data_IF_952267849809
#
_entry.id   IF_952267849809
#
_cell.length_a   1.000
_cell.length_b   1.000
_cell.length_c   1.000
_cell.angle_alpha   90.00
_cell.angle_beta   90.00
_cell.angle_gamma   90.00
#
_symmetry.space_group_name_H-M   'P 1'
#
loop_
_entity.id
_entity.type
_entity.pdbx_description
1 polymer ?
#
# COMPACT_ATOMS: atom_id res chain seq x y z
N UNK A 1 -6.59 -29.09 8.56
CA UNK A 1 -6.56 -28.23 7.55
C UNK A 1 -5.62 -26.95 7.00
N UNK A 2 -5.45 -26.49 5.84
CA UNK A 2 -4.12 -25.14 5.83
C UNK A 2 -5.59 -24.54 5.50
N UNK A 3 -5.38 -23.05 5.21
CA UNK A 3 -6.04 -22.23 3.87
C UNK A 3 -5.48 -20.68 4.37
N UNK A 4 -6.18 -20.10 3.69
CA UNK A 4 -5.73 -18.73 3.32
C UNK A 4 -7.14 -17.92 3.83
N UNK A 5 -6.25 -17.37 4.72
CA UNK A 5 -7.41 -15.71 5.27
C UNK A 5 -7.64 -14.54 4.51
N UNK A 6 -8.89 -14.91 3.38
CA UNK A 6 -9.89 -14.23 2.69
C UNK A 6 -10.19 -12.97 3.14
N UNK A 7 -11.19 -12.96 4.20
CA UNK A 7 -11.71 -11.78 4.98
C UNK A 7 -11.12 -11.81 6.68
N UNK A 8 -11.39 -10.44 6.49
CA UNK A 8 -11.30 -10.21 8.44
C UNK A 8 -12.41 -9.18 8.90
N UNK A 9 -12.92 -9.51 9.71
CA UNK A 9 -14.29 -8.61 10.23
C UNK A 9 -14.08 -8.43 11.52
N UNK A 10 -12.71 -8.26 12.64
CA UNK A 10 -11.80 -8.63 13.72
C UNK A 10 -12.49 -9.61 14.44
N UNK A 11 -13.64 -9.83 14.42
CA UNK A 11 -13.97 -10.98 15.42
C UNK A 11 -13.82 -12.57 14.93
N UNK A 12 -14.05 -12.36 13.30
CA UNK A 12 -14.60 -13.79 12.48
C UNK A 12 -13.54 -13.25 11.04
N UNK A 13 -12.84 -14.66 10.42
CA UNK A 13 -11.94 -14.82 9.32
C UNK A 13 -12.81 -15.74 8.63
N UNK A 14 -13.12 -15.82 7.24
CA UNK A 14 -13.34 -16.36 6.68
C UNK A 14 -11.54 -16.93 6.17
N UNK A 15 -12.34 -18.60 5.77
CA UNK A 15 -10.43 -19.08 5.34
C UNK A 15 -11.16 -19.99 4.28
N UNK A 16 -10.21 -19.60 2.92
CA UNK A 16 -10.34 -20.56 2.16
C UNK A 16 -9.37 -21.40 2.29
N UNK A 17 -9.60 -22.70 2.21
CA UNK A 17 -9.07 -24.27 2.84
C UNK A 17 -8.53 -24.42 0.97
N UNK A 18 -7.71 -25.16 1.20
CA UNK A 18 -6.55 -25.54 -0.25
C UNK A 18 -7.74 -26.84 -0.53
N UNK A 19 -9.19 -27.48 -0.05
CA UNK A 19 -9.73 -27.90 -1.04
C UNK A 19 -11.30 -27.03 -1.69
N UNK A 20 -10.60 -25.60 -1.42
CA UNK A 20 -11.61 -24.66 -2.33
C UNK A 20 -12.66 -24.41 -1.27
N UNK A 21 -12.97 -24.85 -0.23
CA UNK A 21 -14.29 -24.60 0.95
C UNK A 21 -13.80 -22.93 1.86
N UNK A 22 -14.75 -22.51 1.87
CA UNK A 22 -14.31 -21.44 2.57
C UNK A 22 -15.04 -21.53 4.12
N UNK A 23 -14.43 -21.25 5.17
CA UNK A 23 -15.04 -21.69 6.55
C UNK A 23 -14.78 -20.56 7.50
N UNK A 24 -16.12 -20.50 8.09
CA UNK A 24 -16.01 -19.22 9.15
C UNK A 24 -14.99 -19.51 10.74
N UNK A 25 -14.12 -18.90 10.64
CA UNK A 25 -13.24 -19.45 11.76
C UNK A 25 -13.09 -18.27 12.92
N UNK A 26 -12.51 -18.45 13.68
CA UNK A 26 -12.11 -17.77 14.76
C UNK A 26 -10.52 -17.77 15.17
N UNK A 27 -10.24 -16.97 16.16
CA UNK A 27 -8.62 -17.09 17.25
C UNK A 27 -9.35 -18.20 18.38
N UNK A 28 -8.00 -18.95 18.53
CA UNK A 28 -8.37 -19.50 20.13
C UNK A 28 -7.78 -17.99 21.12
N UNK A 29 -8.88 -18.06 22.28
CA UNK A 29 -8.32 -17.05 22.95
C UNK A 29 -6.74 -17.05 23.43
N UNK A 30 -6.05 -18.01 23.69
CA UNK A 30 -4.81 -18.24 24.01
C UNK A 30 -3.93 -17.74 22.89
N UNK A 31 -4.39 -17.39 21.51
CA UNK A 31 -3.36 -17.14 20.53
C UNK A 31 -2.67 -15.92 20.28
N UNK A 32 -1.51 -16.36 20.55
CA UNK A 32 -0.13 -14.51 20.88
C UNK A 32 0.75 -15.28 20.20
N UNK A 33 0.93 -14.48 19.07
CA UNK A 33 1.92 -14.49 18.06
C UNK A 33 3.44 -14.19 18.82
N UNK A 34 4.56 -14.72 18.94
CA UNK A 34 5.69 -13.84 19.75
C UNK A 34 6.15 -12.40 18.83
N UNK A 35 6.42 -11.88 19.68
CA UNK A 35 7.04 -10.69 19.43
C UNK A 35 6.05 -9.77 18.34
N UNK A 36 4.80 -9.61 18.35
CA UNK A 36 3.83 -8.83 17.54
C UNK A 36 2.88 -8.54 18.07
N UNK A 37 2.73 -7.29 19.34
CA UNK A 37 1.80 -7.13 19.86
C UNK A 37 0.57 -5.81 19.24
N UNK A 38 -0.45 -7.08 18.83
CA UNK A 38 -1.64 -7.01 18.00
C UNK A 38 -2.95 -6.79 18.92
N UNK A 39 -3.60 -6.41 18.54
CA UNK A 39 -4.98 -7.06 18.97
C UNK A 39 -5.59 -7.75 17.92
N UNK A 40 -5.22 -8.15 16.75
CA UNK A 40 -5.82 -8.80 16.03
C UNK A 40 -4.70 -9.54 14.82
N UNK A 41 -3.95 -10.48 15.54
CA UNK A 41 -2.67 -11.06 15.06
C UNK A 41 -3.07 -12.09 13.73
N UNK A 42 -4.10 -12.08 13.21
CA UNK A 42 -4.52 -12.68 11.91
C UNK A 42 -4.69 -11.58 10.85
N UNK A 43 -4.40 -11.61 9.74
CA UNK A 43 -4.59 -11.04 8.82
C UNK A 43 -4.46 -11.28 7.26
N UNK A 44 -5.63 -10.61 6.23
CA UNK A 44 -6.12 -11.52 5.22
C UNK A 44 -4.65 -11.73 4.34
N UNK A 45 -4.56 -12.73 3.53
CA UNK A 45 -3.35 -12.97 2.72
C UNK A 45 -2.25 -14.30 3.63
N UNK A 46 -3.19 -14.36 5.20
CA UNK A 46 -2.25 -15.42 5.58
C UNK A 46 -2.56 -16.60 5.41
N UNK A 47 -1.55 -17.38 5.72
CA UNK A 47 -1.63 -19.02 5.89
C UNK A 47 -1.85 -19.38 6.66
N UNK A 48 -3.31 -20.25 7.32
CA UNK A 48 -3.38 -20.61 8.20
C UNK A 48 -3.89 -22.02 8.56
N UNK A 49 -3.29 -22.91 9.91
CA UNK A 49 -4.09 -23.92 9.98
C UNK A 49 -5.21 -24.35 11.00
N UNK A 50 -6.53 -24.14 10.49
CA UNK A 50 -7.82 -24.52 11.17
C UNK A 50 -8.18 -25.73 11.68
N UNK A 51 -8.67 -25.95 12.98
CA UNK A 51 -9.36 -27.63 13.24
C UNK A 51 -11.10 -26.94 13.30
N UNK A 52 -11.74 -27.65 12.76
CA UNK A 52 -13.32 -27.53 12.20
C UNK A 52 -13.99 -28.37 13.53
N UNK A 53 -14.96 -27.69 14.04
CA UNK A 53 -15.84 -28.44 15.08
C UNK A 53 -16.92 -28.60 14.78
N UNK A 54 -17.41 -29.77 15.51
CA UNK A 54 -18.76 -30.34 15.20
C UNK A 54 -20.03 -29.45 14.66
N UNK A 55 -19.90 -28.35 14.60
CA UNK A 55 -21.23 -27.20 14.61
C UNK A 55 -20.40 -26.38 13.06
N UNK A 56 -19.76 -26.55 12.38
CA UNK A 56 -19.64 -26.44 11.19
C UNK A 56 -18.32 -25.05 10.94
N UNK A 57 -18.12 -24.39 12.30
CA UNK A 57 -17.20 -23.25 12.64
C UNK A 57 -15.67 -23.83 12.57
N UNK A 58 -14.62 -23.32 12.81
CA UNK A 58 -13.29 -23.60 12.70
C UNK A 58 -12.38 -22.43 13.81
N UNK A 59 -11.48 -23.09 14.03
CA UNK A 59 -10.48 -22.43 15.36
C UNK A 59 -9.01 -22.51 14.56
N UNK A 60 -8.44 -20.99 14.50
CA UNK A 60 -7.50 -20.62 14.03
C UNK A 60 -6.19 -21.29 14.82
N UNK A 61 -5.50 -22.65 14.50
CA UNK A 61 -4.35 -22.92 15.71
C UNK A 61 -3.18 -22.35 15.41
N UNK A 62 -2.97 -21.88 14.13
CA UNK A 62 -1.22 -21.45 13.98
C UNK A 62 -1.61 -21.11 12.36
N UNK A 63 -0.69 -19.95 12.75
CA UNK A 63 -0.38 -18.96 11.29
C UNK A 63 1.05 -19.56 11.02
N UNK A 64 1.31 -19.50 9.55
CA UNK A 64 2.01 -19.95 9.02
C UNK A 64 3.54 -19.01 8.98
N UNK A 65 4.63 -19.06 8.67
CA UNK A 65 5.53 -17.64 8.69
C UNK A 65 5.19 -16.92 7.03
N UNK A 66 4.75 -15.43 7.50
CA UNK A 66 4.72 -14.52 6.62
C UNK A 66 6.23 -14.01 5.88
N UNK A 67 5.98 -13.77 4.61
CA UNK A 67 7.26 -13.20 3.53
C UNK A 67 7.27 -11.90 4.08
N UNK A 68 5.97 -11.27 3.98
CA UNK A 68 5.93 -9.55 4.38
C UNK A 68 4.46 -9.66 4.98
N UNK A 69 4.48 -8.37 5.13
CA UNK A 69 3.32 -7.72 5.79
C UNK A 69 3.10 -6.23 5.57
N UNK A 70 1.89 -5.55 6.09
CA UNK A 70 2.09 -4.18 6.31
C UNK A 70 1.20 -4.01 7.45
N UNK A 71 1.71 -2.92 7.99
CA UNK A 71 0.89 -2.43 9.35
C UNK A 71 0.32 -1.22 9.33
N UNK A 72 -0.46 -0.66 9.93
CA UNK A 72 -1.30 0.95 10.06
C UNK A 72 -0.92 1.12 11.57
N UNK A 73 -0.51 1.89 11.46
CA UNK A 73 -0.64 2.09 12.92
C UNK A 73 -1.66 2.92 13.76
N UNK A 74 -2.05 2.62 14.88
CA UNK A 74 -3.47 3.37 14.92
C UNK A 74 -2.96 4.66 15.56
N UNK A 75 -3.68 5.53 14.97
CA UNK A 75 -4.10 6.83 15.40
C UNK A 75 -4.41 7.38 16.87
N UNK A 76 -4.39 6.25 17.70
CA UNK A 76 -4.71 6.28 19.27
C UNK A 76 -3.29 5.93 19.63
N UNK A 77 -3.22 6.59 21.17
CA UNK A 77 -2.41 6.77 22.00
C UNK A 77 -1.96 5.21 22.49
N UNK A 78 -2.73 4.34 21.77
CA UNK A 78 -2.88 3.04 21.63
C UNK A 78 -1.19 2.34 21.11
N UNK A 79 -0.12 2.11 21.44
CA UNK A 79 0.93 1.43 21.02
C UNK A 79 0.62 -0.17 20.37
N UNK A 80 -0.63 -0.13 20.01
CA UNK A 80 -0.97 -1.28 18.88
C UNK A 80 -1.21 -1.31 17.62
N UNK A 81 -0.60 -1.75 16.73
CA UNK A 81 -0.20 -1.93 15.36
C UNK A 81 -1.29 -2.74 14.85
N UNK A 82 -2.12 -2.80 13.46
CA UNK A 82 -2.80 -3.36 13.06
C UNK A 82 -2.16 -4.29 11.71
N UNK A 83 -1.93 -5.09 11.47
CA UNK A 83 -1.57 -5.58 10.37
C UNK A 83 -2.50 -5.87 9.61
N UNK A 84 -2.76 -5.62 8.38
CA UNK A 84 -3.62 -5.09 7.19
C UNK A 84 -3.92 -6.40 6.05
N UNK A 85 -2.46 -6.47 5.91
CA UNK A 85 -2.18 -8.05 4.73
C UNK A 85 -1.13 -8.57 4.99
N UNK A 86 -1.30 -9.67 4.26
CA UNK A 86 0.39 -10.33 4.81
C UNK A 86 0.09 -11.21 3.47
N UNK A 87 1.46 -11.43 2.90
CA UNK A 87 2.20 -12.32 2.27
C UNK A 87 2.06 -12.04 0.35
N UNK A 88 2.11 -10.60 0.87
CA UNK A 88 1.97 -9.55 -0.90
C UNK A 88 2.94 -9.59 -1.52
N UNK A 89 2.52 -9.66 -3.04
CA UNK A 89 3.58 -9.87 -3.90
C UNK A 89 3.79 -8.84 -4.66
N UNK A 90 3.18 -8.15 -4.21
CA UNK A 90 3.10 -6.61 -4.90
C UNK A 90 1.74 -5.52 -4.64
N UNK A 91 2.12 -3.84 -4.73
CA UNK A 91 1.18 -2.91 -5.15
C UNK A 91 1.06 -2.37 -6.02
N UNK A 92 -0.70 -2.08 -6.30
CA UNK A 92 -0.63 -1.29 -7.18
C UNK A 92 -1.09 0.17 -6.51
N UNK A 93 -0.07 1.16 -7.23
CA UNK A 93 -0.45 2.48 -6.35
C UNK A 93 -1.34 2.91 -7.42
N UNK A 94 -2.44 3.42 -7.42
CA UNK A 94 -3.19 4.14 -8.51
C UNK A 94 -3.12 5.42 -8.01
N UNK A 95 -2.77 6.02 -8.70
CA UNK A 95 -2.44 7.76 -8.99
C UNK A 95 -3.34 8.57 -9.80
N UNK A 96 -3.25 9.96 -9.67
CA UNK A 96 -4.48 10.68 -11.06
C UNK A 96 -3.92 11.70 -10.85
N UNK A 97 -3.55 12.66 -12.04
CA UNK A 97 -2.92 14.46 -12.33
C UNK A 97 -3.85 15.06 -11.81
N UNK A 98 -4.89 14.87 -11.80
CA UNK A 98 -5.85 15.85 -11.70
C UNK A 98 -7.46 14.75 -11.65
N UNK A 99 -8.32 15.23 -10.55
CA UNK A 99 -9.56 14.80 -10.26
C UNK A 99 -9.87 13.56 -9.09
N UNK A 100 -8.97 13.39 -8.37
CA UNK A 100 -8.21 14.62 -7.51
C UNK A 100 -6.93 13.83 -8.08
N UNK A 101 -6.10 14.97 -7.90
CA UNK A 101 -4.86 15.07 -7.75
C UNK A 101 -4.01 14.13 -6.75
N UNK A 102 -2.52 13.93 -7.23
CA UNK A 102 -2.47 12.85 -6.11
C UNK A 102 -0.67 13.37 -6.27
N UNK A 103 -0.23 14.14 -4.86
CA UNK A 103 0.81 14.47 -4.89
C UNK A 103 2.03 13.79 -4.65
N UNK A 104 3.21 14.54 -5.77
CA UNK A 104 4.67 13.59 -5.64
C UNK A 104 5.01 13.25 -4.11
N UNK A 105 4.60 14.51 -3.14
CA UNK A 105 4.87 13.86 -1.59
C UNK A 105 4.45 12.42 -0.96
N UNK A 106 2.94 12.41 -1.96
CA UNK A 106 1.96 10.86 -1.37
C UNK A 106 3.11 9.62 -2.23
N UNK A 107 2.69 9.89 -2.72
CA UNK A 107 3.45 9.11 -3.86
C UNK A 107 4.74 8.54 -3.70
N UNK A 108 5.90 9.43 -3.63
CA UNK A 108 7.57 8.82 -2.67
C UNK A 108 7.09 8.57 -1.28
N UNK A 109 6.47 8.81 -0.09
CA UNK A 109 5.97 8.08 0.98
C UNK A 109 5.28 7.10 0.80
N UNK A 110 4.37 6.47 -0.18
CA UNK A 110 3.91 5.32 -0.40
C UNK A 110 5.10 4.50 -0.50
N UNK A 111 5.80 4.87 -1.41
CA UNK A 111 7.25 4.22 -2.27
C UNK A 111 8.38 3.72 -1.29
N UNK A 112 8.36 4.45 -0.71
CA UNK A 112 9.36 4.51 0.48
C UNK A 112 8.80 3.59 1.66
N UNK A 113 7.68 3.70 2.21
CA UNK A 113 6.93 2.77 2.87
C UNK A 113 7.07 0.72 2.26
N UNK A 114 7.12 0.96 1.20
CA UNK A 114 6.79 -0.50 0.37
C UNK A 114 8.12 -0.65 0.14
N UNK A 115 9.04 0.00 -0.09
CA UNK A 115 10.28 -0.87 0.34
C UNK A 115 11.11 -0.82 1.49
N UNK A 116 10.33 -0.49 2.37
CA UNK A 116 10.69 -0.72 3.79
C UNK A 116 9.84 -2.53 4.29
N UNK A 117 9.21 -2.62 3.58
CA UNK A 117 8.18 -3.40 3.73
C UNK A 117 8.76 -4.86 2.26
N UNK A 118 9.97 -4.66 1.71
CA UNK A 118 10.01 -5.00 0.76
C UNK A 118 9.05 -5.61 -0.32
N UNK A 119 7.70 -4.59 -1.22
CA UNK A 119 6.69 -4.90 -1.68
C UNK A 119 7.09 -4.14 -2.71
N UNK A 120 7.19 -5.23 -4.24
CA UNK A 120 7.05 -4.31 -5.37
C UNK A 120 6.10 -3.27 -5.45
N UNK A 121 6.86 -2.16 -6.47
CA UNK A 121 5.46 -1.56 -6.59
C UNK A 121 5.08 -0.87 -8.31
N UNK A 122 3.99 -1.03 -8.54
CA UNK A 122 3.86 -0.81 -9.96
C UNK A 122 2.56 0.74 -9.47
N UNK A 123 3.17 1.62 -10.45
CA UNK A 123 2.39 2.97 -10.40
C UNK A 123 1.91 2.74 -11.48
N UNK A 124 0.06 3.19 -11.17
CA UNK A 124 -1.23 2.76 -12.18
C UNK A 124 -1.80 4.26 -12.01
N UNK A 125 -1.41 5.07 -13.85
CA UNK A 125 -1.79 6.73 -13.87
C UNK A 125 -3.22 6.24 -14.11
N UNK A 126 -4.20 6.28 -13.66
CA UNK A 126 -5.97 6.50 -13.90
C UNK A 126 -6.43 8.23 -14.60
N UNK A 127 -7.48 7.56 -14.64
CA UNK A 127 -7.84 8.83 -15.90
C UNK A 127 -7.19 9.66 -16.89
N UNK A 128 -6.93 8.77 -17.78
CA UNK A 128 -6.01 9.50 -18.92
C UNK A 128 -6.98 10.44 -19.79
N UNK A 129 -8.53 9.27 -19.75
CA UNK A 129 -9.34 10.18 -20.20
C UNK A 129 -9.88 11.57 -20.13
N UNK A 130 -9.91 12.01 -19.27
CA UNK A 130 -9.92 13.48 -18.92
C UNK A 130 -8.96 14.37 -18.23
N UNK A 131 -7.85 14.30 -18.94
CA UNK A 131 -6.43 14.93 -19.11
C UNK A 131 -6.66 15.59 -20.42
N UNK A 132 -6.32 17.01 -20.23
CA UNK A 132 -5.75 17.63 -21.21
C UNK A 132 -4.70 17.77 -21.85
N UNK A 133 -4.23 18.05 -23.33
CA UNK A 133 -2.61 17.71 -23.56
C UNK A 133 -1.62 18.27 -22.74
N UNK A 134 -1.82 19.38 -22.22
CA UNK A 134 -0.93 19.39 -20.95
C UNK A 134 -0.93 18.44 -19.95
N UNK A 135 -1.74 18.37 -19.13
CA UNK A 135 -1.83 17.29 -18.09
C UNK A 135 -1.26 15.99 -18.70
N UNK A 136 -1.39 15.35 -19.84
CA UNK A 136 -1.18 14.34 -20.35
C UNK A 136 0.38 14.10 -20.34
N UNK A 137 1.13 16.04 -21.18
CA UNK A 137 2.43 15.67 -21.18
C UNK A 137 3.35 15.44 -20.08
N UNK A 138 2.44 16.26 -18.33
CA UNK A 138 3.02 16.65 -17.07
C UNK A 138 2.50 14.60 -16.79
N UNK A 139 1.79 13.99 -17.38
CA UNK A 139 1.68 12.80 -16.62
C UNK A 139 2.96 11.87 -17.30
N UNK A 140 3.17 11.85 -18.67
CA UNK A 140 4.66 11.92 -19.06
C UNK A 140 5.52 11.58 -18.87
N UNK A 141 5.96 12.89 -18.13
CA UNK A 141 6.76 13.32 -17.25
C UNK A 141 6.92 12.56 -16.19
N UNK A 142 6.05 12.36 -15.28
CA UNK A 142 5.80 11.62 -13.81
C UNK A 142 6.38 10.20 -14.27
N UNK A 143 5.76 9.48 -14.96
CA UNK A 143 5.92 8.38 -15.48
C UNK A 143 7.71 8.60 -15.95
N UNK A 144 8.02 8.95 -16.30
CA UNK A 144 9.54 8.88 -17.08
C UNK A 144 10.35 9.18 -15.60
N UNK A 145 9.77 10.06 -14.84
CA UNK A 145 10.73 10.14 -13.61
C UNK A 145 10.87 9.06 -12.90
N UNK A 146 9.30 8.18 -12.11
CA UNK A 146 9.51 7.11 -11.55
C UNK A 146 9.96 5.67 -12.33
N UNK A 147 10.16 5.73 -13.66
CA UNK A 147 10.76 4.77 -14.40
C UNK A 147 12.07 4.48 -14.42
N UNK A 148 12.85 6.31 -14.42
CA UNK A 148 14.00 6.39 -14.12
C UNK A 148 14.70 5.71 -12.51
N UNK A 149 13.49 6.25 -11.53
CA UNK A 149 14.31 5.60 -10.86
C UNK A 149 14.35 3.90 -10.67
N UNK A 150 13.09 3.28 -11.78
CA UNK A 150 12.83 2.00 -11.46
C UNK A 150 11.62 1.28 -10.67
N UNK A 151 10.72 2.03 -10.77
CA UNK A 151 9.29 1.92 -10.94
C UNK A 151 8.60 1.19 -12.15
N UNK A 152 7.59 0.65 -11.99
CA UNK A 152 6.97 0.46 -13.24
C UNK A 152 5.88 1.04 -13.25
N UNK A 153 5.44 1.38 -14.67
CA UNK A 153 4.44 2.40 -14.64
C UNK A 153 3.53 2.07 -15.96
N UNK A 154 2.31 2.56 -15.33
CA UNK A 154 1.16 2.12 -16.37
C UNK A 154 0.16 2.95 -16.69
N UNK A 155 -0.36 3.75 -17.73
CA UNK A 155 -1.25 4.64 -17.99
C UNK A 155 -2.76 3.94 -18.60
N UNK A 156 -3.54 4.30 -17.63
CA UNK A 156 -4.75 4.10 -18.02
C UNK A 156 -6.25 4.81 -17.79
N UNK A 157 -7.25 4.74 -18.92
CA UNK A 157 -8.95 4.70 -18.26
C UNK A 157 -9.59 3.75 -17.99
N UNK A 158 -9.17 3.52 -16.43
CA UNK A 158 -10.42 2.98 -16.00
C UNK A 158 -11.93 2.44 -15.85
N UNK A 159 -12.81 3.95 -16.44
CA UNK A 159 -13.51 4.62 -16.82
C UNK A 159 -14.17 3.75 -18.14
N UNK A 160 -13.28 3.96 -19.35
CA UNK A 160 -13.00 3.79 -20.64
C UNK A 160 -12.58 2.53 -20.77
N UNK A 161 -12.02 1.84 -19.98
CA UNK A 161 -10.83 0.51 -20.24
C UNK A 161 -10.00 0.62 -20.85
N UNK A 162 -9.25 1.75 -21.38
CA UNK A 162 -7.87 1.75 -21.87
C UNK A 162 -6.93 1.28 -21.15
N UNK A 163 -6.11 0.71 -21.81
CA UNK A 163 -4.98 0.16 -21.52
C UNK A 163 -4.54 -0.43 -19.77
N UNK A 164 -6.41 -1.04 -19.42
CA UNK A 164 -6.56 -2.17 -18.26
C UNK A 164 -5.50 -3.48 -18.72
N UNK A 165 -5.99 -3.67 -20.04
CA UNK A 165 -5.35 -5.00 -20.63
C UNK A 165 -3.90 -5.31 -20.80
N UNK A 166 -3.15 -4.31 -20.20
CA UNK A 166 -1.38 -3.66 -19.93
C UNK A 166 -1.54 -4.46 -18.23
N UNK A 167 -2.40 -4.71 -17.57
CA UNK A 167 -2.14 -4.68 -15.72
C UNK A 167 -2.29 -6.22 -15.56
N UNK A 168 -3.20 -7.16 -17.24
CA UNK A 168 -3.74 -8.61 -16.60
C UNK A 168 -2.39 -9.70 -16.43
N UNK A 169 -1.56 -8.99 -17.32
CA UNK A 169 0.06 -10.28 -16.92
C UNK A 169 0.71 -9.79 -15.66
N UNK A 170 0.59 -8.61 -15.19
CA UNK A 170 1.05 -8.24 -14.06
C UNK A 170 0.94 -8.52 -12.63
N UNK A 171 -0.91 -9.06 -13.12
CA UNK A 171 -2.13 -9.56 -11.99
C UNK A 171 -2.14 -11.08 -11.91
N UNK A 172 -1.11 -11.73 -12.45
CA UNK A 172 -1.77 -13.21 -12.97
C UNK A 172 -1.18 -13.83 -11.92
N UNK A 173 -1.41 -15.08 -10.82
CA UNK A 173 -1.28 -15.92 -10.12
C UNK A 173 -0.41 -14.83 -9.05
N UNK A 174 -0.58 -13.12 -8.68
CA UNK A 174 0.16 -12.70 -7.72
C UNK A 174 -1.33 -12.35 -6.46
N UNK A 175 -0.64 -11.90 -5.22
CA UNK A 175 -1.50 -11.22 -4.42
C UNK A 175 -0.80 -9.70 -4.33
N UNK A 176 -1.85 -8.83 -5.12
CA UNK A 176 -1.71 -7.96 -5.08
C UNK A 176 -2.55 -6.91 -4.10
N UNK A 177 -2.22 -5.68 -3.73
CA UNK A 177 -2.57 -4.89 -2.79
C UNK A 177 -2.90 -3.67 -3.96
N UNK A 178 -4.41 -3.27 -3.46
CA UNK A 178 -4.83 -1.98 -4.70
C UNK A 178 -4.91 -0.72 -3.67
N UNK A 179 -4.11 0.63 -3.60
CA UNK A 179 -4.01 1.27 -2.81
C UNK A 179 -3.76 3.08 -3.73
N UNK A 180 -4.44 3.78 -2.87
CA UNK A 180 -4.34 5.63 -3.76
C UNK A 180 -5.47 5.96 -3.07
N UNK A 181 -5.53 7.38 -2.79
CA UNK A 181 -6.39 8.11 -2.45
C UNK A 181 -7.62 8.13 -2.75
N UNK A 182 -8.56 8.58 -1.87
CA UNK A 182 -10.29 8.65 -1.91
C UNK A 182 -10.63 9.48 -3.73
N UNK A 183 -11.03 8.42 -4.49
CA UNK A 183 -11.58 9.16 -5.77
C UNK A 183 -10.33 9.33 -6.64
N UNK A 184 -9.54 8.56 -6.96
CA UNK A 184 -8.82 7.76 -8.13
C UNK A 184 -9.03 6.45 -9.08
N UNK A 185 -10.37 6.01 -8.73
CA UNK A 185 -10.90 4.99 -9.23
C UNK A 185 -10.79 3.68 -9.46
N UNK A 186 -10.03 3.59 -7.67
CA UNK A 186 -9.77 1.65 -7.41
C UNK A 186 -10.99 1.14 -7.87
N UNK A 187 -12.09 1.38 -6.96
CA UNK A 187 -12.93 0.55 -7.19
C UNK A 187 -13.67 0.16 -8.57
N UNK A 188 -13.50 1.03 -9.24
CA UNK A 188 -13.94 1.54 -10.82
C UNK A 188 -12.86 0.56 -11.43
N UNK A 189 -11.44 0.21 -11.07
CA UNK A 189 -10.70 -0.31 -11.71
C UNK A 189 -11.02 -2.27 -11.31
N UNK A 190 -11.28 -2.42 -10.16
CA UNK A 190 -11.42 -3.43 -9.49
C UNK A 190 -12.80 -3.93 -9.89
N UNK A 191 -13.86 -3.23 -10.04
CA UNK A 191 -15.04 -3.69 -10.88
C UNK A 191 -14.94 -4.47 -12.24
N UNK A 192 -14.22 -3.08 -12.93
CA UNK A 192 -13.64 -3.78 -14.19
C UNK A 192 -12.89 -5.34 -14.61
N UNK A 193 -11.91 -5.08 -13.58
CA UNK A 193 -10.71 -6.48 -13.52
C UNK A 193 -11.64 -7.44 -13.03
N UNK A 194 -12.61 -7.52 -12.16
CA UNK A 194 -13.35 -8.68 -11.51
C UNK A 194 -14.75 -8.69 -12.13
N UNK A 195 -15.26 -9.32 -12.92
CA UNK A 195 -16.69 -9.27 -13.65
C UNK A 195 -17.84 -10.24 -12.44
N UNK A 196 -18.26 -9.37 -11.97
CA UNK A 196 -19.54 -9.70 -11.00
C UNK A 196 -19.28 -8.93 -9.74
N UNK A 197 -18.36 -8.50 -9.01
CA UNK A 197 -17.92 -7.81 -8.04
C UNK A 197 -18.32 -6.40 -8.50
N UNK A 198 -19.34 -5.90 -7.54
CA UNK A 198 -20.27 -4.51 -7.46
C UNK A 198 -19.40 -3.68 -6.24
N UNK A 199 -18.10 -3.12 -6.07
CA UNK A 199 -17.42 -1.94 -5.52
C UNK A 199 -18.66 -0.93 -5.62
N UNK A 200 -18.99 -0.51 -4.32
CA UNK A 200 -19.64 0.92 -4.64
C UNK A 200 -18.17 2.45 -5.26
N UNK A 201 -18.63 2.84 -5.96
CA UNK A 201 -17.85 3.83 -6.95
C UNK A 201 -18.28 5.12 -6.10
N UNK A 202 -17.68 5.77 -5.52
CA UNK A 202 -18.44 7.57 -5.12
C UNK A 202 -18.40 7.94 -6.55
N UNK A 203 -19.56 8.18 -7.17
CA UNK A 203 -19.88 9.64 -7.76
C UNK A 203 -19.16 10.87 -7.26
N UNK A 204 -18.52 11.40 -7.87
CA UNK A 204 -18.28 12.79 -7.08
C UNK A 204 -19.90 13.70 -6.43
N UNK A 205 -20.00 13.25 -5.51
CA UNK A 205 -21.28 13.96 -5.12
C UNK A 205 -21.02 15.36 -3.68
N UNK A 206 -20.82 16.35 -4.65
CA UNK A 206 -20.77 17.95 -3.72
C UNK A 206 -22.44 17.71 -2.68
N UNK A 207 -21.85 17.07 -1.91
CA UNK A 207 -22.66 17.10 -0.71
C UNK A 207 -22.03 16.49 0.84
N UNK A 208 -22.07 17.55 1.64
CA UNK A 208 -21.48 17.14 3.04
C UNK A 208 -22.58 16.41 3.54
N UNK A 209 -22.03 14.92 3.96
CA UNK A 209 -22.57 14.44 4.87
C UNK A 209 -22.05 13.53 5.75
N UNK A 210 -21.86 13.97 6.67
CA UNK A 210 -21.47 12.93 8.05
C UNK A 210 -22.06 11.86 8.29
N UNK A 211 -21.23 10.35 8.03
CA UNK A 211 -22.18 9.61 8.74
C UNK A 211 -22.56 8.09 7.79
N UNK A 212 -21.84 7.69 7.41
CA UNK A 212 -22.09 5.92 7.33
C UNK A 212 -20.18 5.50 6.89
N UNK A 213 -20.73 4.42 7.96
CA UNK A 213 -18.93 3.47 8.07
C UNK A 213 -19.02 2.68 6.40
N UNK A 214 -17.50 3.62 6.33
CA UNK A 214 -16.72 3.50 5.33
C UNK A 214 -16.00 1.32 6.03
N UNK A 215 -16.40 0.41 5.34
CA UNK A 215 -15.73 -0.87 5.35
C UNK A 215 -14.37 -1.21 6.16
N UNK A 216 -14.24 -0.84 7.80
CA UNK A 216 -12.94 -1.27 8.10
C UNK A 216 -12.10 -2.38 7.93
N UNK A 217 -12.69 -3.23 7.07
CA UNK A 217 -12.28 -4.70 7.05
C UNK A 217 -11.49 -5.17 5.74
N UNK A 218 -9.88 -5.57 5.76
CA UNK A 218 -9.60 -5.71 4.30
C UNK A 218 -10.21 -7.53 3.83
N UNK A 219 -10.32 -7.38 2.37
CA UNK A 219 -10.84 -8.44 1.97
C UNK A 219 -9.84 -8.44 0.93
N UNK A 220 -10.12 -9.89 0.29
CA UNK A 220 -8.92 -10.68 -1.08
C UNK A 220 -10.25 -10.68 -1.85
N UNK A 221 -9.93 -10.88 -3.28
CA UNK A 221 -10.95 -10.70 -4.45
C UNK A 221 -10.47 -11.27 -4.94
N UNK A 222 -10.85 -12.51 -5.70
CA UNK A 222 -9.94 -13.70 -6.62
C UNK A 222 -10.69 -13.17 -8.22
N UNK A 223 -9.31 -12.95 -8.65
CA UNK A 223 -9.26 -12.59 -9.83
C UNK A 223 -9.31 -13.59 -10.65
N UNK A 224 -9.70 -13.38 -12.18
CA UNK A 224 -10.55 -14.09 -12.53
C UNK A 224 -9.00 -15.40 -13.51
N UNK A 225 -8.28 -14.68 -13.71
CA UNK A 225 -7.08 -15.42 -14.04
C UNK A 225 -5.97 -15.92 -13.91
N UNK A 226 -6.28 -15.93 -12.25
CA UNK A 226 -5.71 -16.85 -10.96
C UNK A 226 -4.96 -15.40 -10.49
N UNK A 227 -4.56 -15.70 -9.06
CA UNK A 227 -4.22 -14.37 -8.20
C UNK A 227 -5.55 -13.52 -7.19
N UNK A 228 -5.01 -12.51 -6.44
CA UNK A 228 -5.77 -11.92 -5.58
C UNK A 228 -5.66 -10.30 -5.51
N UNK A 229 -6.53 -9.97 -5.53
CA UNK A 229 -6.87 -8.09 -5.59
C UNK A 229 -7.18 -8.32 -3.92
N UNK A 230 -6.32 -7.40 -2.83
CA UNK A 230 -6.67 -6.94 -1.68
C UNK A 230 -7.38 -5.45 -1.80
N UNK A 231 -8.56 -5.10 -1.66
CA UNK A 231 -9.34 -3.70 -1.56
C UNK A 231 -9.12 -3.72 0.02
N UNK A 232 -8.28 -2.39 0.16
CA UNK A 232 -7.73 -1.82 1.90
C UNK A 232 -8.61 -0.73 1.41
N UNK A 233 -10.22 -0.53 1.86
CA UNK A 233 -11.07 0.43 2.17
C UNK A 233 -10.27 1.28 3.42
N UNK A 234 -10.05 2.52 3.35
CA UNK A 234 -9.74 4.08 4.01
C UNK A 234 -7.83 3.64 4.38
N UNK A 235 -6.93 3.41 3.66
CA UNK A 235 -5.38 3.50 3.64
C UNK A 235 -5.76 4.96 3.45
N UNK A 236 -6.04 6.04 4.14
CA UNK A 236 -5.39 7.40 4.01
C UNK A 236 -3.67 6.77 4.31
N UNK A 237 -3.72 6.81 3.22
CA UNK A 237 -1.85 6.96 3.71
C UNK A 237 -1.59 5.37 4.40
N UNK A 238 -0.70 5.00 3.43
CA UNK A 238 0.14 3.41 3.98
C UNK A 238 1.39 4.16 5.11
N UNK A 239 1.25 3.11 6.26
CA UNK A 239 1.59 3.49 7.23
C UNK A 239 2.62 4.68 7.56
N UNK A 240 2.52 5.46 8.08
CA UNK A 240 3.87 6.42 8.39
C UNK A 240 4.41 5.43 9.32
N UNK A 241 5.61 4.78 8.38
CA UNK A 241 6.29 3.84 9.55
C UNK A 241 7.22 5.01 10.81
N UNK A 242 7.72 4.40 11.68
CA UNK A 242 8.46 4.56 12.24
C UNK A 242 10.02 4.15 11.91
N UNK A 243 9.64 4.86 10.49
CA UNK A 243 11.24 4.51 9.51
C UNK A 243 12.37 5.36 10.50
N UNK A 244 13.64 4.71 11.01
CA UNK A 244 14.61 5.49 11.55
C UNK A 244 15.19 5.99 10.94
N UNK A 245 15.35 7.44 11.02
CA UNK A 245 16.05 8.68 10.45
C UNK A 245 17.07 8.00 9.57
N UNK A 246 18.00 7.14 10.43
CA UNK A 246 19.43 6.17 9.76
C UNK A 246 18.72 5.47 8.50
N UNK A 247 17.93 5.18 8.31
CA UNK A 247 16.77 3.89 7.36
C UNK A 247 16.89 4.60 6.07
N UNK A 248 15.77 5.70 6.15
CA UNK A 248 15.25 6.55 5.55
C UNK A 248 15.99 6.90 3.84
N UNK A 249 17.35 6.56 4.56
CA UNK A 249 18.02 6.69 2.77
C UNK A 249 17.80 5.75 1.91
N UNK A 250 18.02 4.39 2.82
CA UNK A 250 17.78 2.57 1.60
C UNK A 250 16.40 3.24 1.53
N UNK A 251 15.08 3.54 1.56
CA UNK A 251 13.79 3.37 1.21
C UNK A 251 14.04 4.22 -0.11
N UNK A 252 15.14 5.25 -0.37
CA UNK A 252 14.79 6.09 -1.45
C UNK A 252 15.91 5.57 -2.76
N UNK A 253 15.90 4.80 -3.44
CA UNK A 253 16.49 4.08 -4.41
C UNK A 253 17.57 4.93 -5.12
N UNK A 254 17.28 5.95 -5.51
CA UNK A 254 18.47 6.89 -6.27
C UNK A 254 19.31 7.63 -5.08
N UNK A 255 18.54 8.23 -3.90
CA UNK A 255 19.48 8.55 -2.74
C UNK A 255 20.36 7.60 -2.16
N UNK A 256 19.85 6.24 -1.89
CA UNK A 256 20.85 5.64 -1.65
C UNK A 256 21.94 5.08 -2.15
N UNK A 257 21.73 5.11 -3.78
CA UNK A 257 22.59 5.20 -4.86
C UNK A 257 23.64 6.18 -4.85
N UNK A 258 23.41 7.47 -4.73
CA UNK A 258 24.13 8.23 -4.45
C UNK A 258 24.73 8.32 -2.87
N UNK A 259 24.08 8.08 -1.98
CA UNK A 259 24.65 8.05 -0.90
C UNK A 259 25.48 7.66 -0.52
N UNK A 260 26.19 6.16 -1.20
CA UNK A 260 27.78 5.34 -0.90
C UNK A 260 28.49 6.33 -1.27
N UNK A 261 28.24 7.03 -2.04
CA UNK A 261 29.72 8.36 -2.39
C UNK A 261 29.98 9.50 -1.41
N UNK A 262 28.60 9.89 -0.41
CA UNK A 262 29.34 10.23 0.61
C UNK A 262 30.56 10.18 1.73
N UNK A 263 31.06 11.14 2.22
CA UNK A 263 32.31 11.25 2.88
C UNK A 263 31.83 10.80 3.87
N UNK A 264 30.71 10.91 4.88
CA UNK A 264 30.69 9.89 6.29
C UNK A 264 29.00 9.33 5.85
N UNK A 265 28.86 8.07 6.75
CA UNK A 265 28.55 6.71 6.88
C UNK A 265 27.24 6.94 7.23
N UNK A 266 27.29 7.94 8.14
CA UNK A 266 26.04 8.72 8.90
C UNK A 266 25.01 9.53 8.21
N UNK A 267 25.81 10.07 6.71
CA UNK A 267 25.27 11.87 6.44
C UNK A 267 23.59 11.38 5.77
N UNK A 268 22.80 12.34 6.42
CA UNK A 268 21.43 12.99 6.28
C UNK A 268 21.25 13.33 5.02
N UNK A 269 22.33 14.02 4.48
CA UNK A 269 21.78 14.23 3.24
C UNK A 269 21.47 15.39 3.31
N UNK A 270 21.33 16.34 4.39
CA UNK A 270 20.66 17.91 5.16
C UNK A 270 21.53 18.92 4.71
N UNK A 271 22.65 18.74 5.27
CA UNK A 271 24.03 20.19 5.90
C UNK A 271 25.32 19.64 5.64
N UNK A 272 25.82 18.36 5.18
CA UNK A 272 26.87 18.22 5.38
C UNK A 272 27.51 18.66 4.21
N UNK A 273 29.03 18.74 4.73
CA UNK A 273 29.41 19.51 3.48
C UNK A 273 30.03 18.48 2.67
N UNK A 274 30.28 18.24 1.35
CA UNK A 274 30.50 17.28 -0.12
C UNK A 274 29.50 16.09 0.27
N UNK A 275 28.31 17.19 0.39
CA UNK A 275 27.40 15.16 0.20
C UNK A 275 27.07 15.11 -1.17
N UNK A 276 27.70 13.94 -1.66
CA UNK A 276 27.42 13.38 -2.86
C UNK A 276 25.86 13.42 -3.21
N UNK A 277 24.76 12.88 -2.35
CA UNK A 277 23.18 13.23 -2.97
C UNK A 277 22.78 14.71 -3.33
N UNK A 278 23.70 15.81 -2.35
CA UNK A 278 22.95 17.00 -2.85
C UNK A 278 23.66 17.67 -3.73
N UNK A 279 25.00 17.11 -4.07
CA UNK A 279 25.64 17.19 -5.60
C UNK A 279 24.58 16.44 -6.99
N UNK A 280 24.33 15.25 -6.43
CA UNK A 280 23.21 14.60 -7.31
C UNK A 280 22.28 15.27 -7.78
N UNK A 281 21.39 15.93 -6.69
CA UNK A 281 20.30 16.85 -6.74
C UNK A 281 21.11 18.33 -7.64
N UNK A 282 22.19 18.70 -6.99
CA UNK A 282 22.38 20.19 -8.20
C UNK A 282 22.62 19.69 -9.59
N UNK A 283 23.28 18.33 -9.48
CA UNK A 283 23.28 17.84 -11.56
C UNK A 283 22.26 17.37 -12.08
N UNK A 284 21.20 17.35 -11.48
CA UNK A 284 20.15 16.98 -11.75
C UNK A 284 20.08 15.35 -11.94
N UNK A 285 20.56 14.48 -11.58
CA UNK A 285 20.54 12.82 -11.24
C UNK A 285 19.87 12.57 -10.18
N UNK A 286 19.48 13.76 -9.37
CA UNK A 286 17.93 13.39 -8.41
C UNK A 286 16.71 14.22 -8.60
N UNK A 287 15.60 14.37 -8.71
CA UNK A 287 14.72 15.09 -9.04
C UNK A 287 14.91 15.65 -7.36
N UNK A 288 14.04 16.89 -7.73
CA UNK A 288 14.16 18.38 -6.89
C UNK A 288 13.16 17.61 -5.74
N UNK A 289 12.09 17.46 -6.56
CA UNK A 289 10.43 16.80 -6.09
C UNK A 289 10.41 15.57 -5.10
N UNK A 290 11.75 14.73 -5.79
CA UNK A 290 12.28 13.51 -5.13
C UNK A 290 12.60 13.34 -3.48
N UNK A 291 13.52 14.57 -3.58
CA UNK A 291 14.64 14.69 -2.20
C UNK A 291 13.71 15.62 -1.35
N UNK A 292 13.06 16.95 -2.17
CA UNK A 292 11.95 17.34 -0.85
C UNK A 292 10.85 16.22 -0.50
N UNK A 293 10.58 15.16 -0.64
CA UNK A 293 9.52 14.38 -0.28
C UNK A 293 10.56 13.65 0.71
N UNK A 294 11.76 13.26 0.82
CA UNK A 294 12.92 12.47 1.54
C UNK A 294 12.73 13.39 2.62
N UNK A 295 13.41 15.17 2.53
CA UNK A 295 13.60 15.75 3.64
C UNK A 295 12.35 16.34 4.58
N UNK A 296 10.84 15.89 3.94
CA UNK A 296 9.52 15.85 4.59
C UNK A 296 9.64 14.84 5.70
N UNK A 297 9.84 13.31 4.71
CA UNK A 297 9.42 12.25 5.70
C UNK A 297 10.81 12.32 6.82
N UNK A 298 11.92 13.49 6.73
CA UNK A 298 12.76 13.32 7.90
C UNK A 298 12.25 14.17 8.89
N UNK A 299 11.32 14.93 8.92
CA UNK A 299 11.36 16.32 9.75
C UNK A 299 9.74 16.02 9.93
N UNK A 300 8.95 14.96 9.63
CA UNK A 300 8.27 14.57 10.21
C UNK A 300 7.98 13.97 11.69
N UNK A 301 9.27 13.33 11.63
CA UNK A 301 9.63 12.67 13.93
C UNK A 301 9.64 14.10 14.79
N UNK A 302 10.07 15.60 14.26
CA UNK A 302 9.95 16.50 15.35
C UNK A 302 8.90 16.77 15.59
N UNK A 303 7.50 16.45 14.72
CA UNK A 303 6.56 16.99 14.88
C UNK A 303 5.34 16.55 15.95
N UNK A 304 5.81 14.88 16.22
CA UNK A 304 4.79 14.89 17.58
C UNK A 304 4.99 14.81 18.61
N UNK A 305 6.49 16.17 18.60
CA UNK A 305 6.54 16.85 19.88
C UNK A 305 5.63 17.86 20.35
N UNK A 306 4.95 18.32 19.34
CA UNK A 306 4.60 19.54 19.65
C UNK A 306 2.82 19.44 18.95
N UNK A 307 2.40 18.29 19.16
CA UNK A 307 1.00 17.93 19.52
C UNK A 307 0.24 18.25 21.21
N UNK A 308 1.29 18.53 21.73
CA UNK A 308 0.49 18.62 22.69
C UNK A 308 -0.15 19.89 23.25
N UNK A 309 -1.24 20.31 23.63
CA UNK A 309 -1.59 21.12 23.83
C UNK A 309 -2.39 22.20 22.44
N UNK A 310 -3.79 21.75 22.25
CA UNK A 310 -4.80 22.41 22.15
C UNK A 310 -6.59 21.70 22.45
#
# INVERSE_FOLDING_TARGET
MKGLVIKNTGSWYSVLTDDGVVVESKIKGNFRLKGIRSTNPVAVGDRVCIVVNAEGTAFITEIEDRRNYIIRKSSNLSKQSHILAANVDQAFLIVTVNFPETSTTFIDRFLASAEAYRIPVVLVFNKTDLLSDEELRYQQMMMHLYETVGYQCVAISASKGEGVEALLPLLKDKVTLFSGNSGVGKSTLLNRLIPGVNLRTAEISDAHHTGMHTTTFSEMLALPDGGWAIDTPGIKGFGTFDIERGELTGYFREIFHFSKDCRFSNCTHTHEPNCAVRQAVEDHYIAESRYNSYLSMLEDKDESKYREAY
#
